data_IF_848280754587
#
_entry.id   IF_848280754587
#
_cell.length_a   1.000
_cell.length_b   1.000
_cell.length_c   1.000
_cell.angle_alpha   90.00
_cell.angle_beta   90.00
_cell.angle_gamma   90.00
#
_symmetry.space_group_name_H-M   'P 1'
#
loop_
_entity.id
_entity.type
_entity.pdbx_description
1 polymer ?
#
# COMPACT_ATOMS: atom_id res chain seq x y z
N UNK A 1 8.43 -0.33 -31.17
CA UNK A 1 9.59 0.60 -31.28
C UNK A 1 10.51 0.42 -32.61
N UNK A 2 10.85 2.19 -32.68
CA UNK A 2 12.01 2.62 -33.67
C UNK A 2 13.36 1.92 -33.27
N UNK A 3 13.76 1.29 -34.20
CA UNK A 3 15.57 1.07 -34.13
C UNK A 3 16.24 1.67 -32.95
N UNK A 4 16.02 3.12 -33.27
CA UNK A 4 16.63 3.73 -32.60
C UNK A 4 16.34 3.54 -31.00
N UNK A 5 15.26 3.75 -30.67
CA UNK A 5 14.85 2.93 -29.19
C UNK A 5 15.21 2.35 -28.83
N UNK A 6 15.18 0.80 -29.79
CA UNK A 6 16.02 -0.60 -29.09
C UNK A 6 17.27 -0.43 -29.03
N UNK A 7 18.37 0.46 -29.80
CA UNK A 7 19.81 0.50 -29.49
C UNK A 7 19.92 1.65 -28.19
N UNK A 8 19.10 2.20 -27.77
CA UNK A 8 19.20 3.05 -26.70
C UNK A 8 18.47 2.32 -25.31
N UNK A 9 17.79 1.59 -25.46
CA UNK A 9 17.46 0.43 -24.41
C UNK A 9 18.41 -0.58 -23.88
N UNK A 10 19.09 -0.61 -25.02
CA UNK A 10 20.09 -1.75 -24.75
C UNK A 10 21.59 -1.00 -24.48
N UNK A 11 21.95 -0.18 -24.71
CA UNK A 11 22.78 0.38 -24.16
C UNK A 11 22.69 0.82 -22.60
N UNK A 12 21.67 1.50 -22.09
CA UNK A 12 20.99 1.64 -20.50
C UNK A 12 21.33 -0.01 -19.91
N UNK A 13 21.12 -0.65 -20.60
CA UNK A 13 20.79 -2.39 -20.22
C UNK A 13 22.06 -3.18 -19.92
N UNK A 14 23.35 -2.66 -20.71
CA UNK A 14 24.45 -2.75 -20.65
C UNK A 14 25.14 -2.03 -19.55
N UNK A 15 25.12 -0.68 -19.17
CA UNK A 15 25.79 -0.04 -18.06
C UNK A 15 24.99 -1.00 -16.78
N UNK A 16 23.66 -0.77 -16.48
CA UNK A 16 22.69 -1.66 -15.60
C UNK A 16 23.10 -2.94 -15.55
N UNK A 17 23.59 -3.72 -16.18
CA UNK A 17 24.39 -4.86 -16.10
C UNK A 17 25.85 -5.01 -15.61
N UNK A 18 26.33 -4.17 -15.75
CA UNK A 18 27.51 -3.69 -15.43
C UNK A 18 27.78 -2.77 -13.89
N UNK A 19 26.62 -2.65 -13.41
CA UNK A 19 26.49 -2.13 -12.10
C UNK A 19 26.40 -0.61 -11.95
N UNK A 20 26.58 0.07 -13.66
CA UNK A 20 27.10 1.53 -13.74
C UNK A 20 26.04 2.15 -13.33
N UNK A 21 25.29 2.09 -12.90
CA UNK A 21 23.75 2.99 -12.08
C UNK A 21 23.33 4.44 -12.90
N UNK A 22 24.58 5.26 -12.42
CA UNK A 22 24.83 6.51 -12.97
C UNK A 22 24.79 6.90 -14.09
N UNK A 23 25.49 5.88 -15.04
CA UNK A 23 25.69 6.02 -16.43
C UNK A 23 24.59 4.92 -17.51
N UNK A 24 23.68 4.77 -16.46
CA UNK A 24 22.48 3.56 -17.28
C UNK A 24 21.52 4.70 -17.12
N UNK A 25 20.80 5.28 -15.92
CA UNK A 25 19.52 6.15 -15.52
C UNK A 25 19.55 6.93 -16.80
N UNK A 26 20.48 7.94 -17.47
CA UNK A 26 20.34 8.69 -18.48
C UNK A 26 19.88 8.48 -20.22
N UNK A 27 19.85 6.90 -20.42
CA UNK A 27 19.64 6.16 -20.89
C UNK A 27 18.22 5.89 -21.18
N UNK A 28 17.74 5.06 -19.70
CA UNK A 28 16.52 5.24 -19.46
C UNK A 28 15.57 6.30 -19.67
N UNK A 29 15.69 7.68 -19.16
CA UNK A 29 15.55 9.07 -19.49
C UNK A 29 15.45 9.49 -20.80
N UNK A 30 16.43 8.77 -22.10
CA UNK A 30 15.95 9.28 -23.83
C UNK A 30 14.99 8.27 -23.74
N UNK A 31 14.75 6.86 -23.38
CA UNK A 31 13.79 6.02 -23.80
C UNK A 31 12.40 6.50 -23.96
N UNK A 32 12.20 6.91 -22.28
CA UNK A 32 11.00 7.78 -21.81
C UNK A 32 11.16 8.90 -22.31
N UNK A 33 11.65 9.32 -22.82
CA UNK A 33 11.59 10.95 -23.95
C UNK A 33 11.24 10.82 -25.14
N UNK A 34 11.41 9.70 -25.91
CA UNK A 34 10.94 8.98 -26.91
C UNK A 34 9.35 8.51 -26.68
N UNK A 35 9.44 7.44 -25.66
CA UNK A 35 8.13 6.98 -25.58
C UNK A 35 7.86 7.01 -24.26
N UNK A 36 6.73 8.12 -23.95
CA UNK A 36 6.45 8.28 -22.36
C UNK A 36 5.03 7.12 -21.56
N UNK A 37 5.17 5.76 -22.89
CA UNK A 37 4.39 5.39 -22.23
C UNK A 37 4.89 3.38 -22.63
N UNK A 38 6.06 3.70 -22.13
CA UNK A 38 7.27 2.57 -22.32
C UNK A 38 7.55 1.88 -20.37
N UNK A 39 6.75 1.01 -20.04
CA UNK A 39 6.58 0.88 -19.08
C UNK A 39 7.17 -0.42 -18.32
N UNK A 40 9.29 -0.75 -19.55
CA UNK A 40 10.11 -1.35 -18.98
C UNK A 40 10.76 -0.14 -18.84
N UNK A 41 10.78 1.05 -18.95
CA UNK A 41 11.93 2.55 -19.43
C UNK A 41 11.95 3.13 -17.96
N UNK A 42 10.73 2.67 -17.17
CA UNK A 42 10.10 3.23 -15.89
C UNK A 42 10.85 2.02 -15.13
N UNK A 43 10.47 1.35 -15.10
CA UNK A 43 10.50 -0.01 -14.30
C UNK A 43 12.65 -0.03 -13.91
N UNK A 44 13.20 0.37 -15.63
CA UNK A 44 14.51 -0.54 -15.51
C UNK A 44 15.47 1.29 -14.94
N UNK A 45 14.40 2.57 -15.19
CA UNK A 45 15.29 3.79 -14.17
C UNK A 45 14.69 3.87 -12.69
N UNK A 46 14.05 3.27 -12.58
CA UNK A 46 13.32 2.98 -11.14
C UNK A 46 14.43 2.01 -10.08
N UNK A 47 14.99 0.98 -10.93
CA UNK A 47 16.14 0.16 -10.75
C UNK A 47 17.17 0.93 -10.53
N UNK A 48 17.63 1.67 -11.62
CA UNK A 48 18.85 2.75 -10.89
C UNK A 48 18.82 3.08 -9.97
N UNK A 49 17.59 3.54 -9.22
CA UNK A 49 17.53 5.19 -7.93
C UNK A 49 17.82 4.13 -7.23
N UNK A 50 17.03 2.40 -7.26
CA UNK A 50 16.66 1.75 -6.32
C UNK A 50 17.89 1.85 -5.46
N UNK A 51 19.41 1.44 -6.98
CA UNK A 51 20.84 0.93 -6.30
C UNK A 51 21.43 2.47 -6.39
N UNK A 52 21.11 3.65 -6.68
CA UNK A 52 21.51 5.06 -6.49
C UNK A 52 21.18 5.41 -4.85
N UNK A 53 20.50 4.92 -4.20
CA UNK A 53 19.68 4.83 -2.49
C UNK A 53 18.53 5.91 -2.96
N UNK A 54 18.57 6.21 -4.13
CA UNK A 54 17.04 7.49 -4.58
C UNK A 54 16.35 6.86 -4.56
N UNK A 55 15.34 5.93 -3.37
CA UNK A 55 14.16 5.76 -3.19
C UNK A 55 12.66 6.04 -3.39
N UNK A 56 12.61 7.67 -3.25
CA UNK A 56 11.90 8.23 -3.63
C UNK A 56 11.28 8.11 -5.19
N UNK A 57 12.55 8.93 -5.48
CA UNK A 57 12.58 8.20 -7.57
C UNK A 57 12.09 7.68 -8.10
N UNK A 58 12.84 6.53 -7.30
CA UNK A 58 12.68 4.56 -7.27
C UNK A 58 10.82 4.29 -7.04
N UNK A 59 10.38 4.88 -6.59
CA UNK A 59 9.10 4.42 -6.12
C UNK A 59 8.44 5.31 -6.98
N UNK A 60 8.37 6.42 -7.34
CA UNK A 60 7.55 6.81 -8.68
C UNK A 60 7.47 6.69 -9.79
N UNK A 61 9.24 5.48 -10.26
CA UNK A 61 8.88 5.16 -11.58
C UNK A 61 8.50 4.02 -11.55
N UNK A 62 8.44 3.32 -10.40
CA UNK A 62 8.09 2.08 -10.39
C UNK A 62 6.66 1.88 -10.34
N UNK A 63 5.66 3.22 -9.41
CA UNK A 63 4.58 2.94 -9.44
C UNK A 63 3.93 3.21 -10.91
N UNK A 64 4.65 4.12 -11.61
CA UNK A 64 4.38 4.59 -13.13
C UNK A 64 4.35 3.29 -13.87
N UNK A 65 5.05 2.46 -13.69
CA UNK A 65 5.27 1.06 -14.42
C UNK A 65 4.52 0.43 -14.42
N UNK A 66 3.94 0.29 -12.85
CA UNK A 66 2.97 -0.65 -12.57
C UNK A 66 1.64 0.07 -13.40
N UNK A 67 1.15 1.16 -13.36
CA UNK A 67 0.12 1.39 -13.84
C UNK A 67 0.26 1.36 -15.60
N UNK A 68 1.33 1.55 -16.23
CA UNK A 68 1.40 1.31 -17.54
C UNK A 68 1.26 -0.18 -17.99
N UNK A 69 2.01 -0.90 -17.13
CA UNK A 69 2.11 -2.56 -17.37
C UNK A 69 2.14 -3.04 -15.37
N UNK A 70 -0.03 -3.65 -15.32
CA UNK A 70 -0.03 -4.12 -14.25
C UNK A 70 0.56 -5.54 -14.10
N UNK A 71 0.94 -6.39 -15.31
CA UNK A 71 1.37 -7.35 -15.21
C UNK A 71 2.50 -7.50 -14.89
N UNK A 72 3.89 -6.34 -15.09
CA UNK A 72 4.80 -6.69 -14.85
C UNK A 72 5.12 -7.13 -13.05
N UNK A 73 5.08 -8.06 -12.70
CA UNK A 73 5.48 -8.87 -11.53
C UNK A 73 6.91 -7.94 -10.28
N UNK A 74 7.70 -7.93 -11.59
CA UNK A 74 9.17 -7.48 -11.30
C UNK A 74 9.01 -6.16 -10.49
N UNK A 75 8.05 -5.06 -11.08
CA UNK A 75 8.03 -3.65 -10.89
C UNK A 75 7.08 -3.86 -9.55
N UNK A 76 5.93 -4.27 -9.32
CA UNK A 76 5.11 -4.81 -8.11
C UNK A 76 6.33 -5.20 -6.70
N UNK A 77 7.27 -5.99 -7.26
CA UNK A 77 7.61 -6.91 -5.95
C UNK A 77 8.92 -5.69 -5.73
N UNK A 78 9.74 -4.92 -6.57
CA UNK A 78 10.71 -4.03 -6.32
C UNK A 78 10.12 -2.81 -5.43
N UNK A 79 8.90 -2.43 -5.99
CA UNK A 79 7.87 -1.30 -5.44
C UNK A 79 7.25 -1.80 -4.18
N UNK A 80 7.73 -3.07 -3.72
CA UNK A 80 7.05 -3.35 -2.22
C UNK A 80 8.21 -3.08 -1.18
N UNK A 81 9.25 -4.61 -1.40
CA UNK A 81 10.32 -3.90 -1.27
C UNK A 81 11.03 -2.74 -0.59
N UNK A 82 10.96 -1.55 -1.76
CA UNK A 82 11.90 -0.94 -1.20
C UNK A 82 11.34 0.39 -0.39
N UNK A 83 10.22 0.51 -0.58
CA UNK A 83 8.68 1.09 -0.23
C UNK A 83 9.01 1.10 1.69
N UNK A 84 9.46 -0.41 1.84
CA UNK A 84 9.56 -1.21 3.56
C UNK A 84 11.09 -0.76 3.73
N UNK A 85 11.84 -0.33 3.10
CA UNK A 85 13.33 -0.18 3.30
C UNK A 85 13.20 1.58 2.89
N UNK A 86 12.60 2.36 2.72
CA UNK A 86 12.63 3.78 2.34
C UNK A 86 11.57 3.82 3.97
N UNK A 87 10.72 3.56 4.52
CA UNK A 87 10.42 3.87 5.34
C UNK A 87 10.98 3.71 6.74
N UNK A 88 12.10 2.60 6.84
CA UNK A 88 12.78 2.53 7.72
C UNK A 88 14.16 3.84 8.09
N UNK A 89 14.17 4.43 6.69
CA UNK A 89 15.38 5.68 6.81
C UNK A 89 14.46 6.97 6.69
N UNK A 90 13.37 7.57 6.42
CA UNK A 90 12.13 8.21 6.30
C UNK A 90 11.39 8.64 7.35
N UNK A 91 11.49 9.32 8.35
CA UNK A 91 10.06 10.14 8.88
C UNK A 91 10.35 11.05 7.72
N UNK A 92 9.30 11.41 7.00
CA UNK A 92 8.57 12.87 6.54
C UNK A 92 9.05 13.23 5.12
N UNK A 93 9.48 12.04 4.06
CA UNK A 93 9.60 12.65 2.69
C UNK A 93 9.21 13.40 2.11
N UNK A 94 9.10 13.85 1.10
CA UNK A 94 8.63 14.58 -0.12
C UNK A 94 7.28 13.81 -0.80
N UNK A 95 7.87 12.72 -0.63
CA UNK A 95 7.02 11.26 -1.31
C UNK A 95 5.97 11.33 -0.78
N UNK A 96 5.56 11.24 0.70
CA UNK A 96 5.06 11.25 1.75
C UNK A 96 3.96 12.32 2.01
N UNK A 97 4.20 13.31 1.42
CA UNK A 97 3.39 14.73 2.03
C UNK A 97 2.41 14.64 0.16
N UNK A 98 3.17 14.52 -0.69
CA UNK A 98 2.49 14.60 -2.38
C UNK A 98 1.39 13.10 -2.24
N UNK A 99 1.62 12.25 -1.20
CA UNK A 99 0.88 10.84 -1.81
C UNK A 99 -0.10 11.19 0.22
N UNK A 100 -0.12 12.33 0.73
CA UNK A 100 -0.60 12.60 1.66
C UNK A 100 -2.45 12.48 1.49
N UNK A 101 -3.62 11.96 2.61
CA UNK A 101 -4.99 11.80 1.30
C UNK A 101 -5.28 13.75 1.13
N UNK A 102 -4.71 14.72 1.48
CA UNK A 102 -5.32 16.14 1.84
C UNK A 102 -4.26 16.25 -0.48
N UNK A 103 -3.77 15.55 -0.95
CA UNK A 103 -2.95 15.68 -2.13
C UNK A 103 -3.78 14.64 -2.81
N UNK A 104 -4.13 13.79 -2.53
CA UNK A 104 -4.57 13.09 -3.56
C UNK A 104 -5.41 13.37 -4.48
N UNK A 105 -5.21 12.93 -6.19
CA UNK A 105 -5.67 14.04 -6.90
C UNK A 105 -6.28 12.43 -7.65
N UNK A 106 -7.25 11.82 -7.30
CA UNK A 106 -8.16 11.00 -8.33
C UNK A 106 -9.41 11.48 -8.72
N UNK A 107 -9.68 10.89 -9.91
CA UNK A 107 -9.77 11.81 -10.96
C UNK A 107 -11.43 10.55 -11.48
N UNK A 108 -12.13 11.27 -12.26
CA UNK A 108 -13.34 10.13 -12.83
C UNK A 108 -13.14 9.17 -13.50
N UNK A 109 -11.20 9.41 -14.36
CA UNK A 109 -10.81 9.05 -15.42
C UNK A 109 -10.23 7.45 -14.88
N UNK A 110 -9.90 7.52 -13.48
CA UNK A 110 -9.34 6.40 -13.12
C UNK A 110 -10.37 5.45 -12.58
N UNK A 111 -11.62 5.48 -12.66
CA UNK A 111 -12.56 4.70 -12.73
C UNK A 111 -13.00 3.40 -13.61
N UNK A 112 -12.60 2.32 -13.41
CA UNK A 112 -13.54 1.79 -14.18
C UNK A 112 -14.99 1.49 -13.89
N UNK A 113 -15.86 1.65 -15.20
CA UNK A 113 -17.24 1.87 -14.85
C UNK A 113 -18.06 0.88 -15.91
N UNK A 114 -18.90 0.20 -15.10
CA UNK A 114 -19.82 -0.85 -15.70
C UNK A 114 -21.10 -0.10 -15.63
N UNK A 115 -21.73 0.51 -16.16
CA UNK A 115 -23.05 0.59 -16.15
C UNK A 115 -24.33 -0.30 -16.15
N UNK A 116 -23.68 -1.26 -16.84
CA UNK A 116 -24.76 -2.50 -17.41
C UNK A 116 -25.14 -3.01 -15.96
N UNK A 117 -23.87 -2.93 -14.91
CA UNK A 117 -24.19 -3.64 -13.46
C UNK A 117 -24.27 -2.81 -12.33
N UNK A 118 -24.09 -1.03 -12.78
CA UNK A 118 -24.04 -0.44 -11.42
C UNK A 118 -22.57 -0.25 -10.65
N UNK A 119 -21.81 -0.87 -11.56
CA UNK A 119 -20.41 -1.18 -10.72
C UNK A 119 -19.38 0.17 -10.96
N UNK A 120 -18.56 0.60 -10.23
CA UNK A 120 -17.16 1.44 -10.22
C UNK A 120 -16.25 0.70 -9.71
N UNK A 121 -15.06 1.01 -10.14
CA UNK A 121 -13.58 0.41 -9.22
C UNK A 121 -12.77 1.40 -9.86
N UNK A 122 -11.20 1.80 -8.53
CA UNK A 122 -10.06 2.25 -9.00
C UNK A 122 -9.11 2.15 -7.85
N UNK A 123 -7.93 1.95 -8.23
CA UNK A 123 -6.99 1.83 -7.12
C UNK A 123 -6.29 3.25 -6.93
N UNK A 124 -6.41 3.80 -5.25
CA UNK A 124 -5.81 4.91 -5.22
C UNK A 124 -4.50 4.39 -4.40
N UNK A 125 -3.55 4.98 -4.80
CA UNK A 125 -2.04 4.97 -4.17
C UNK A 125 -2.00 6.12 -3.19
N UNK A 126 -1.70 6.02 -1.68
CA UNK A 126 -1.87 7.00 -0.75
C UNK A 126 -0.70 6.42 0.76
N UNK A 127 -0.44 7.25 1.68
CA UNK A 127 -0.07 6.97 2.72
C UNK A 127 -1.00 7.27 4.30
N UNK A 128 -0.75 6.06 5.04
CA UNK A 128 -1.97 6.46 5.97
C UNK A 128 -0.85 5.34 7.31
N UNK A 129 -0.78 6.34 8.44
CA UNK A 129 0.01 6.03 9.22
C UNK A 129 1.36 6.06 9.09
N UNK A 130 2.06 6.76 8.59
CA UNK A 130 3.25 6.68 7.73
C UNK A 130 3.43 5.33 7.01
N UNK A 131 2.66 4.82 6.70
CA UNK A 131 2.39 3.47 5.58
C UNK A 131 2.09 3.73 4.73
N UNK A 132 3.05 4.02 3.60
CA UNK A 132 2.36 3.68 1.68
C UNK A 132 1.78 2.80 1.76
N UNK A 133 0.21 2.56 0.86
CA UNK A 133 -0.24 1.14 0.73
C UNK A 133 -1.03 1.77 -0.50
N UNK A 134 -1.65 0.85 -1.34
CA UNK A 134 -2.81 0.83 -2.45
C UNK A 134 -4.12 0.57 -1.84
N UNK A 135 -4.94 1.12 -2.01
CA UNK A 135 -6.40 1.49 -1.60
C UNK A 135 -7.40 0.87 -2.72
N UNK A 136 -8.37 -0.19 -2.56
CA UNK A 136 -9.26 -0.47 -3.68
C UNK A 136 -10.68 0.63 -3.22
N UNK A 137 -11.13 1.30 -4.49
CA UNK A 137 -12.46 1.95 -3.72
C UNK A 137 -13.50 1.28 -4.95
N UNK A 138 -14.28 1.25 -4.49
CA UNK A 138 -15.45 0.41 -4.98
C UNK A 138 -17.07 0.98 -4.70
N UNK A 139 -17.66 1.04 -6.05
CA UNK A 139 -18.82 1.57 -6.05
C UNK A 139 -19.68 0.75 -6.57
N UNK A 140 -20.65 -0.17 -6.04
CA UNK A 140 -22.06 -0.68 -6.39
C UNK A 140 -23.56 0.26 -6.12
N UNK A 141 -24.26 0.40 -7.25
CA UNK A 141 -25.24 1.49 -7.69
C UNK A 141 -26.54 0.42 -7.32
N UNK A 142 -27.49 0.59 -6.99
CA UNK A 142 -28.96 0.02 -7.35
C UNK A 142 -29.02 -0.26 -8.44
N UNK A 143 -30.09 -1.24 -8.49
CA UNK A 143 -30.58 -1.55 -9.78
C UNK A 143 -31.12 -0.32 -10.60
N UNK A 144 -30.72 -0.63 -11.98
CA UNK A 144 -31.67 0.78 -13.02
C UNK A 144 -30.41 2.32 -12.29
N UNK A 145 -29.89 2.10 -11.68
CA UNK A 145 -28.89 3.37 -12.08
C UNK A 145 -28.02 3.24 -12.45
N UNK A 146 -27.29 4.58 -13.04
CA UNK A 146 -26.02 4.76 -13.53
C UNK A 146 -24.74 5.94 -13.20
N UNK A 147 -23.68 5.66 -13.35
CA UNK A 147 -22.82 6.46 -13.01
C UNK A 147 -22.81 7.67 -14.13
N UNK A 148 -22.62 9.11 -14.12
CA UNK A 148 -21.80 10.07 -14.12
C UNK A 148 -20.80 10.83 -13.76
N UNK A 149 -19.85 11.58 -14.43
CA UNK A 149 -19.20 12.08 -13.76
C UNK A 149 -19.08 12.78 -12.33
N UNK A 150 -20.62 13.42 -12.22
CA UNK A 150 -21.14 14.26 -10.81
C UNK A 150 -20.98 13.47 -9.47
N UNK A 151 -21.66 12.00 -9.84
CA UNK A 151 -21.68 10.90 -9.32
C UNK A 151 -20.04 10.61 -8.37
N UNK A 152 -19.45 10.14 -9.59
CA UNK A 152 -18.49 9.64 -9.54
C UNK A 152 -17.24 10.65 -8.47
N UNK A 153 -17.94 11.98 -9.09
CA UNK A 153 -17.13 13.42 -7.85
C UNK A 153 -17.10 12.94 -6.29
N UNK A 154 -18.69 13.12 -6.27
CA UNK A 154 -19.09 12.90 -4.74
C UNK A 154 -19.01 11.70 -4.09
N UNK A 155 -18.44 10.06 -4.74
CA UNK A 155 -18.05 9.46 -4.47
C UNK A 155 -16.56 9.54 -3.85
N UNK A 156 -15.87 10.18 -4.67
CA UNK A 156 -14.77 10.95 -4.82
C UNK A 156 -14.39 11.47 -3.24
N UNK A 157 -15.30 12.60 -3.01
CA UNK A 157 -15.39 12.93 -2.18
C UNK A 157 -15.72 12.38 -0.39
N UNK A 158 -16.29 11.69 -0.79
CA UNK A 158 -17.03 10.33 0.26
C UNK A 158 -15.80 9.81 0.91
N UNK A 159 -14.73 9.06 -0.49
CA UNK A 159 -14.13 8.30 -0.22
C UNK A 159 -13.02 9.03 0.81
N UNK A 160 -12.71 10.37 0.28
CA UNK A 160 -11.35 10.95 1.25
C UNK A 160 -11.63 11.20 2.46
N UNK A 161 -13.10 11.43 2.64
CA UNK A 161 -13.67 11.25 4.10
C UNK A 161 -13.15 10.45 4.57
N UNK A 162 -13.71 9.05 4.67
CA UNK A 162 -13.17 8.00 5.58
C UNK A 162 -11.67 7.23 5.33
N UNK A 163 -11.17 7.96 4.16
CA UNK A 163 -9.14 7.74 4.17
C UNK A 163 -8.66 8.97 5.14
N UNK A 164 -9.40 10.20 5.61
CA UNK A 164 -8.84 10.59 6.54
C UNK A 164 -9.14 10.83 7.60
N UNK A 165 -10.50 9.92 8.02
CA UNK A 165 -10.82 9.61 9.48
C UNK A 165 -9.74 8.26 9.50
N UNK A 166 -9.54 7.56 8.71
CA UNK A 166 -8.83 6.49 9.16
C UNK A 166 -6.81 6.91 10.14
N UNK A 167 -6.90 7.79 8.73
CA UNK A 167 -5.44 8.55 9.01
C UNK A 167 -5.43 9.11 10.15
N UNK A 168 -6.09 9.97 10.79
CA UNK A 168 -6.43 10.39 12.13
C UNK A 168 -6.74 9.68 13.17
N UNK A 169 -7.18 8.31 12.80
CA UNK A 169 -8.12 7.86 14.31
C UNK A 169 -7.57 6.40 14.39
N UNK A 170 -5.83 6.36 13.98
CA UNK A 170 -5.36 4.84 14.69
C UNK A 170 -5.41 4.51 15.61
N UNK A 171 -5.92 5.15 17.11
CA UNK A 171 -5.92 4.80 18.09
C UNK A 171 -7.69 4.23 18.00
N UNK A 172 -8.74 4.69 17.60
CA UNK A 172 -9.66 3.99 17.80
C UNK A 172 -9.54 2.20 16.87
N UNK A 173 -8.60 2.27 16.14
CA UNK A 173 -8.62 0.66 15.66
C UNK A 173 -7.65 0.15 16.25
N UNK A 174 -6.47 1.03 17.10
CA UNK A 174 -5.91 -0.24 18.23
C UNK A 174 -6.59 -0.47 19.28
N UNK A 175 -7.49 0.89 20.12
CA UNK A 175 -8.50 0.34 21.28
C UNK A 175 -9.37 -0.81 20.85
N UNK A 176 -9.66 -1.02 19.45
CA UNK A 176 -10.58 -2.15 19.12
C UNK A 176 -9.97 -3.58 19.36
N UNK A 177 -9.03 -3.66 18.58
CA UNK A 177 -7.84 -4.69 18.80
C UNK A 177 -7.13 -4.60 20.04
N UNK A 178 -7.06 -3.67 21.05
CA UNK A 178 -6.34 -4.27 22.56
C UNK A 178 -7.85 -4.79 23.32
N UNK A 179 -8.85 -4.75 22.69
CA UNK A 179 -10.62 -5.12 23.44
C UNK A 179 -10.50 -6.25 22.75
N UNK A 180 -10.49 -7.30 21.69
CA UNK A 180 -10.23 -8.11 20.93
C UNK A 180 -9.12 -8.91 21.78
N UNK A 181 -8.21 -8.49 22.51
CA UNK A 181 -7.05 -9.38 23.32
C UNK A 181 -5.91 -9.58 21.97
N UNK A 182 -5.81 -8.65 20.92
CA UNK A 182 -5.04 -8.93 19.92
C UNK A 182 -3.91 -8.91 20.41
N UNK A 183 -3.22 -8.20 21.62
CA UNK A 183 -2.05 -8.38 22.03
C UNK A 183 -1.39 -9.92 22.99
N UNK A 184 -2.18 -9.93 23.44
CA UNK A 184 -2.25 -11.60 24.20
C UNK A 184 -2.58 -12.52 22.99
N UNK A 185 -2.64 -12.54 21.82
CA UNK A 185 -2.31 -13.55 20.83
C UNK A 185 -1.28 -13.42 20.12
N UNK A 186 -0.73 -11.96 19.87
CA UNK A 186 0.56 -11.74 19.84
C UNK A 186 1.78 -12.33 20.69
N UNK A 187 1.70 -12.49 21.69
CA UNK A 187 2.51 -12.78 22.31
C UNK A 187 2.45 -14.55 22.49
N UNK A 188 1.18 -15.14 22.47
CA UNK A 188 1.14 -16.59 21.76
C UNK A 188 1.72 -16.87 21.24
N UNK A 189 1.85 -16.02 19.68
CA UNK A 189 2.62 -16.65 18.78
C UNK A 189 4.04 -16.37 19.18
N UNK A 190 4.70 -15.35 19.59
CA UNK A 190 5.74 -14.55 20.22
C UNK A 190 6.31 -16.28 20.93
N UNK A 191 5.72 -16.86 22.21
CA UNK A 191 6.02 -17.52 22.11
C UNK A 191 6.22 -19.16 21.89
N UNK A 192 6.26 -19.55 20.83
CA UNK A 192 5.95 -20.15 19.62
C UNK A 192 7.19 -20.28 18.92
N UNK A 193 7.66 -19.13 19.08
CA UNK A 193 9.35 -18.79 18.25
C UNK A 193 10.14 -19.16 19.05
N UNK A 194 11.67 -19.14 18.33
CA UNK A 194 13.01 -19.59 18.82
C UNK A 194 13.61 -18.76 20.55
N UNK A 195 14.12 -19.20 21.02
CA UNK A 195 14.50 -18.91 22.13
C UNK A 195 15.76 -17.84 22.29
N UNK A 196 15.97 -17.08 22.44
CA UNK A 196 17.62 -16.74 22.49
C UNK A 196 18.32 -16.10 24.20
N UNK A 197 19.32 -15.40 24.36
CA UNK A 197 19.77 -14.27 25.14
C UNK A 197 20.30 -13.87 24.54
N UNK A 198 19.88 -11.86 24.26
CA UNK A 198 20.46 -11.32 24.13
C UNK A 198 20.88 -10.19 24.81
N UNK A 199 21.87 -9.76 25.45
CA UNK A 199 22.21 -8.69 26.19
C UNK A 199 21.75 -9.15 27.97
N UNK A 200 21.78 -10.15 27.84
CA UNK A 200 20.99 -11.32 29.36
C UNK A 200 19.90 -10.75 29.67
N UNK A 201 19.01 -10.77 28.33
CA UNK A 201 17.66 -11.06 28.29
C UNK A 201 17.02 -11.82 27.77
N UNK A 202 15.88 -12.34 27.88
CA UNK A 202 14.93 -13.49 27.30
C UNK A 202 14.57 -12.90 26.26
N UNK A 203 14.72 -13.23 24.83
CA UNK A 203 13.90 -12.96 23.86
C UNK A 203 13.72 -14.17 22.92
N UNK A 204 12.43 -14.09 22.05
CA UNK A 204 12.17 -14.81 20.85
C UNK A 204 12.33 -14.43 20.21
N UNK A 205 13.06 -15.22 18.75
CA UNK A 205 13.06 -14.78 17.11
C UNK A 205 12.50 -15.31 16.60
N UNK A 206 11.93 -14.89 15.25
CA UNK A 206 11.52 -14.95 14.25
C UNK A 206 12.22 -14.74 12.91
N UNK A 207 12.76 -15.36 12.41
CA UNK A 207 13.84 -14.85 11.14
C UNK A 207 14.46 -13.75 11.45
N UNK A 208 14.68 -12.21 11.01
CA UNK A 208 14.94 -11.17 11.54
C UNK A 208 14.41 -10.35 12.53
N UNK A 209 13.27 -10.77 13.19
CA UNK A 209 12.36 -10.12 13.84
C UNK A 209 12.59 -10.25 15.51
N UNK A 210 12.81 -9.54 16.73
CA UNK A 210 13.21 -10.22 17.78
C UNK A 210 11.94 -9.31 18.68
N UNK A 211 11.46 -10.57 19.78
CA UNK A 211 10.17 -10.25 20.39
C UNK A 211 10.71 -10.12 21.86
N UNK A 212 10.19 -9.10 22.64
CA UNK A 212 10.95 -8.90 24.01
C UNK A 212 9.28 -8.82 24.25
N UNK A 213 9.42 -10.04 25.58
CA UNK A 213 7.95 -9.85 26.15
C UNK A 213 7.79 -9.34 27.60
N UNK A 214 6.86 -9.19 28.18
CA UNK A 214 5.67 -8.95 27.41
C UNK A 214 5.58 -7.94 26.38
N UNK A 215 4.45 -8.00 25.78
CA UNK A 215 4.38 -6.72 24.23
C UNK A 215 3.73 -5.57 25.10
N UNK A 216 4.32 -4.55 25.45
CA UNK A 216 3.89 -3.44 25.61
C UNK A 216 2.45 -2.71 24.50
N UNK A 217 1.20 -2.30 25.38
CA UNK A 217 0.75 -1.52 24.76
C UNK A 217 1.02 -0.49 23.19
N UNK A 218 2.15 0.04 23.95
CA UNK A 218 2.37 1.83 22.86
C UNK A 218 3.97 0.81 22.37
N UNK A 219 4.73 -0.43 22.07
CA UNK A 219 4.96 -1.12 21.01
C UNK A 219 4.15 -1.76 20.04
N UNK A 220 3.06 -2.27 20.95
CA UNK A 220 2.36 -2.51 19.81
C UNK A 220 1.72 -1.26 19.17
N UNK A 221 1.24 -0.60 19.26
CA UNK A 221 0.64 0.68 18.88
C UNK A 221 1.56 0.76 17.81
N UNK A 222 2.67 0.96 17.79
CA UNK A 222 3.76 1.64 16.86
C UNK A 222 4.34 0.91 16.26
N UNK A 223 3.74 -0.53 16.31
CA UNK A 223 3.88 -1.26 14.82
C UNK A 223 3.13 -1.58 13.97
N UNK A 224 1.97 -0.94 14.43
CA UNK A 224 0.56 -1.31 13.08
C UNK A 224 0.99 -0.33 12.24
N UNK A 225 0.68 -1.24 10.96
CA UNK A 225 0.79 -0.49 9.77
C UNK A 225 -0.96 -1.12 8.96
N UNK A 226 -1.20 -0.65 7.70
CA UNK A 226 -2.04 -1.06 6.73
C UNK A 226 -1.39 -2.12 5.95
N UNK A 227 -1.35 -3.23 5.54
CA UNK A 227 -1.06 -4.18 4.60
C UNK A 227 -1.77 -3.92 3.29
N UNK A 228 -3.27 -4.05 3.54
CA UNK A 228 -4.03 -4.11 2.08
C UNK A 228 -5.51 -3.22 2.60
N UNK A 229 -6.29 -2.85 1.77
CA UNK A 229 -7.50 -2.19 2.15
C UNK A 229 -8.75 -1.97 1.13
N UNK A 230 -9.80 -1.88 0.63
CA UNK A 230 -10.91 -2.21 0.53
C UNK A 230 -12.00 -1.51 1.23
N UNK A 231 -12.28 -0.04 0.68
CA UNK A 231 -13.10 0.92 1.02
C UNK A 231 -14.57 0.37 -0.21
N UNK A 232 -15.86 -0.27 -0.01
CA UNK A 232 -16.79 -0.16 -0.30
C UNK A 232 -17.61 0.26 -0.18
N UNK A 233 -18.43 0.82 -1.41
CA UNK A 233 -19.89 1.94 -1.34
C UNK A 233 -21.18 1.03 -1.79
N UNK A 234 -22.04 0.88 -0.98
CA UNK A 234 -22.87 0.07 -2.12
C UNK A 234 -24.47 0.81 -1.31
N UNK A 235 -25.29 1.28 -2.61
CA UNK A 235 -26.54 1.72 -2.54
C UNK A 235 -27.40 1.00 -2.07
N UNK A 236 -27.64 -0.15 -2.75
CA UNK A 236 -28.72 -1.43 -2.39
C UNK A 236 -28.87 -1.67 -0.69
N UNK A 237 -29.24 -0.94 0.23
CA UNK A 237 -28.94 -1.33 1.66
C UNK A 237 -30.24 -2.55 1.85
N UNK A 238 -30.74 -3.27 0.57
CA UNK A 238 -31.72 -4.45 0.65
C UNK A 238 -30.16 -5.86 0.66
N UNK A 239 -29.19 -5.30 0.48
CA UNK A 239 -28.22 -6.40 0.30
C UNK A 239 -26.92 -6.75 1.36
N UNK A 240 -26.91 -5.80 2.22
CA UNK A 240 -25.95 -5.36 2.85
C UNK A 240 -26.47 -4.46 4.40
N UNK A 241 -25.60 -4.39 5.75
CA UNK A 241 -26.34 -3.90 6.63
C UNK A 241 -26.16 -2.29 6.64
N UNK A 242 -25.05 -2.28 6.16
CA UNK A 242 -24.24 -0.19 6.05
C UNK A 242 -23.90 -0.62 4.83
N UNK A 243 -24.06 1.25 4.14
CA UNK A 243 -23.76 1.41 3.06
C UNK A 243 -22.58 1.43 2.49
N UNK A 244 -21.46 1.61 4.02
CA UNK A 244 -20.22 1.59 3.35
C UNK A 244 -19.37 0.49 3.91
N UNK A 245 -18.35 -0.38 4.18
CA UNK A 245 -17.88 -1.17 4.41
C UNK A 245 -16.34 -0.95 4.34
N UNK A 246 -15.47 -0.58 5.15
CA UNK A 246 -13.63 -0.88 5.21
C UNK A 246 -13.76 -1.77 5.31
N UNK A 247 -12.97 -2.83 4.53
CA UNK A 247 -12.21 -4.25 4.84
C UNK A 247 -10.50 -3.45 4.73
N UNK A 248 -9.95 -4.20 6.13
CA UNK A 248 -8.45 -3.63 5.81
C UNK A 248 -7.90 -4.22 6.70
N UNK A 249 -6.85 -5.08 6.45
CA UNK A 249 -5.68 -5.92 6.94
C UNK A 249 -4.77 -5.22 7.70
N UNK A 250 -3.98 -5.45 8.89
CA UNK A 250 -3.08 -4.75 9.92
C UNK A 250 -2.06 -5.85 9.92
N UNK A 251 -1.10 -5.39 9.95
CA UNK A 251 0.33 -6.46 10.18
C UNK A 251 1.39 -5.32 11.03
N UNK A 252 1.90 -5.89 11.79
CA UNK A 252 2.80 -5.42 12.49
C UNK A 252 4.41 -5.50 12.40
N UNK A 253 5.18 -4.66 12.65
CA UNK A 253 6.18 -4.55 12.67
C UNK A 253 6.93 -4.58 14.33
N UNK A 254 7.92 -5.45 14.77
CA UNK A 254 8.33 -6.79 13.75
C UNK A 254 6.79 -7.83 13.84
N UNK A 255 6.99 -9.12 13.26
CA UNK A 255 5.61 -9.21 12.48
C UNK A 255 4.78 -10.47 13.60
N UNK A 256 4.51 -10.26 14.61
CA UNK A 256 3.89 -10.69 15.89
C UNK A 256 3.49 -11.79 15.70
N UNK A 257 2.63 -12.14 13.84
CA UNK A 257 1.91 -13.18 13.50
C UNK A 257 2.31 -13.71 12.74
N UNK A 258 3.38 -14.28 12.15
CA UNK A 258 4.01 -14.55 11.12
C UNK A 258 3.53 -15.00 9.32
N UNK A 259 3.47 -13.73 9.39
CA UNK A 259 2.55 -13.37 8.55
C UNK A 259 1.22 -13.76 7.81
N UNK A 260 0.79 -13.53 8.89
CA UNK A 260 -1.12 -13.24 9.05
C UNK A 260 -1.19 -11.67 9.07
N UNK A 261 -2.30 -11.49 8.58
CA UNK A 261 -3.01 -9.76 8.60
C UNK A 261 -4.08 -10.00 10.27
N UNK A 262 -4.21 -9.42 10.94
CA UNK A 262 -5.42 -8.74 11.62
C UNK A 262 -6.41 -8.18 10.40
N UNK A 263 -7.77 -8.46 10.69
CA UNK A 263 -9.03 -8.27 10.01
C UNK A 263 -9.57 -7.22 10.61
N UNK A 264 -9.80 -6.48 10.37
CA UNK A 264 -10.59 -5.33 10.58
C UNK A 264 -11.90 -4.72 9.55
N UNK A 265 -13.35 -4.80 10.45
CA UNK A 265 -14.59 -4.26 9.38
C UNK A 265 -14.65 -3.09 10.01
N UNK A 266 -14.54 -1.90 9.09
CA UNK A 266 -15.06 -0.40 9.59
C UNK A 266 -16.89 -0.22 8.77
N UNK A 267 -17.67 0.24 9.61
CA UNK A 267 -18.65 0.65 8.71
C UNK A 267 -19.15 2.08 8.62
N UNK A 268 -20.49 2.62 7.99
CA UNK A 268 -20.79 3.82 7.92
C UNK A 268 -21.00 4.71 9.34
N UNK A 269 -21.07 4.08 10.07
CA UNK A 269 -20.93 4.89 11.55
C UNK A 269 -19.80 4.45 12.73
N UNK A 270 -18.74 4.41 11.16
CA UNK A 270 -17.54 4.07 12.57
C UNK A 270 -17.06 2.98 13.44
N UNK A 271 -18.04 2.34 13.24
CA UNK A 271 -18.11 1.32 14.47
C UNK A 271 -16.55 -0.20 13.90
N UNK A 272 -15.95 -0.27 14.51
CA UNK A 272 -14.99 -0.99 13.81
C UNK A 272 -15.00 -2.43 14.57
N UNK A 273 -14.44 -3.89 13.96
CA UNK A 273 -14.99 -4.73 14.57
C UNK A 273 -13.91 -5.73 13.56
N UNK A 274 -13.32 -6.28 14.82
CA UNK A 274 -11.81 -7.33 14.57
C UNK A 274 -12.52 -8.66 14.19
N UNK A 275 -11.97 -8.72 13.07
CA UNK A 275 -12.66 -10.21 12.66
C UNK A 275 -11.48 -11.63 13.09
N UNK A 276 -10.22 -11.29 13.45
CA UNK A 276 -9.32 -12.15 13.64
C UNK A 276 -8.34 -12.22 12.76
N UNK A 277 -7.11 -13.46 12.56
CA UNK A 277 -6.37 -13.64 11.84
C UNK A 277 -6.61 -14.08 10.52
N UNK A 278 -6.29 -13.51 9.45
CA UNK A 278 -6.13 -13.63 7.50
C UNK A 278 -4.81 -14.11 7.14
N UNK A 279 -4.67 -15.04 6.43
CA UNK A 279 -3.79 -15.79 5.59
C UNK A 279 -4.25 -16.10 4.41
#
# INVERSE_FOLDING_TARGET
MDKNTESVVEKGLEFLNNGDYEKAEPYFNKVLNIDNSYAEGYYFRGYCYVKMKEYEKALIDLDKSIKLDPSDWRATSFRNKYISLFKSNSCKSELSKNLSIENLDIKVEDFKINNNIGSAECDVNTVIWDNYMSVSLKISLKDEDTFDDDKIKNYIDEFKKYLTWLENNKKSVFDALVEDDMIGLAEEWAESSDEEIIDGEKVYVDGEDIFRLPISKEEFFQSLYFNSMSIRIDEDKEIMDSRIMIEAFIDTKPDYFAGHSMEVTITDDYKISVNGLAG
#
